data_IF_414309495107
#
_entry.id   IF_414309495107
#
_cell.length_a   1.000
_cell.length_b   1.000
_cell.length_c   1.000
_cell.angle_alpha   90.00
_cell.angle_beta   90.00
_cell.angle_gamma   90.00
#
_symmetry.space_group_name_H-M   'P 1'
#
loop_
_entity.id
_entity.type
_entity.pdbx_description
1 polymer ?
#
# COMPACT_ATOMS: atom_id res chain seq x y z
N UNK A 1 7.66 -14.54 -7.68
CA UNK A 1 8.24 -15.28 -6.64
C UNK A 1 8.21 -14.58 -5.54
N UNK A 2 7.75 -15.24 -4.48
CA UNK A 2 8.23 -14.68 -3.16
C UNK A 2 9.04 -14.09 -2.67
N UNK A 3 9.46 -13.07 -2.06
CA UNK A 3 11.05 -12.21 -1.35
C UNK A 3 10.83 -12.00 0.22
N UNK A 4 11.89 -11.91 0.64
CA UNK A 4 11.62 -11.71 2.04
C UNK A 4 11.30 -11.02 2.68
N UNK A 5 10.57 -10.60 3.45
CA UNK A 5 10.01 -9.21 3.79
C UNK A 5 11.54 -8.34 3.89
N UNK A 6 12.96 -8.62 4.60
CA UNK A 6 13.66 -7.73 4.73
C UNK A 6 14.39 -7.15 3.65
N UNK A 7 14.54 -8.91 2.54
CA UNK A 7 15.18 -8.45 1.51
C UNK A 7 14.36 -7.16 0.75
N UNK A 8 12.97 -7.43 0.54
CA UNK A 8 12.41 -6.04 0.21
C UNK A 8 12.51 -4.52 0.98
N UNK A 9 12.57 -4.76 2.40
CA UNK A 9 12.93 -3.41 3.26
C UNK A 9 14.00 -2.61 2.86
N UNK A 10 15.21 -3.48 2.30
CA UNK A 10 16.44 -3.15 1.99
C UNK A 10 16.62 -2.76 0.52
N UNK A 11 15.52 -3.08 -0.40
CA UNK A 11 15.65 -2.24 -1.60
C UNK A 11 14.68 -1.51 -1.33
N UNK A 12 13.55 -0.87 -0.66
CA UNK A 12 12.58 -0.26 -0.60
C UNK A 12 13.21 1.55 -0.16
N UNK A 13 14.44 0.78 0.83
CA UNK A 13 14.13 1.88 1.99
C UNK A 13 15.22 2.13 2.87
N UNK A 14 15.74 3.12 2.81
CA UNK A 14 16.67 3.57 3.65
C UNK A 14 16.81 2.88 4.86
N UNK A 15 17.99 2.48 5.86
CA UNK A 15 18.03 2.20 6.79
C UNK A 15 17.24 3.30 8.02
N UNK A 16 17.27 4.51 8.05
CA UNK A 16 16.09 5.37 8.77
C UNK A 16 14.66 4.99 8.36
N UNK A 17 14.44 4.69 7.58
CA UNK A 17 12.82 4.38 7.03
C UNK A 17 12.63 3.31 7.32
N UNK A 18 13.36 1.75 7.86
CA UNK A 18 13.42 0.69 8.13
C UNK A 18 13.02 0.62 9.09
N UNK A 19 13.98 1.56 10.30
CA UNK A 19 14.06 1.77 11.68
C UNK A 19 12.53 2.11 12.18
N UNK A 20 11.90 3.09 11.07
CA UNK A 20 10.75 3.64 11.55
C UNK A 20 9.51 2.72 11.28
N UNK A 21 9.79 1.83 10.12
CA UNK A 21 8.79 1.03 9.89
C UNK A 21 8.15 -0.07 10.86
N UNK A 22 9.33 -0.45 11.40
CA UNK A 22 9.54 -1.51 12.28
C UNK A 22 8.87 -1.00 13.48
N UNK A 23 9.31 0.03 13.69
CA UNK A 23 8.77 0.69 14.86
C UNK A 23 7.14 0.94 15.05
N UNK A 24 7.09 1.41 13.69
CA UNK A 24 5.16 1.41 13.16
C UNK A 24 4.65 0.00 13.15
N UNK A 25 5.51 -0.40 12.39
CA UNK A 25 4.90 -2.06 12.45
C UNK A 25 4.20 -3.01 13.59
N UNK A 26 4.99 -2.78 14.95
CA UNK A 26 4.60 -3.33 15.77
C UNK A 26 3.00 -2.79 16.71
N UNK A 27 2.64 -1.52 16.06
CA UNK A 27 1.98 -0.84 16.33
C UNK A 27 0.33 -1.59 15.12
N UNK A 28 1.03 -0.99 13.88
CA UNK A 28 0.42 -1.33 12.92
C UNK A 28 -0.95 -3.10 13.06
N UNK A 29 -0.21 -3.33 13.30
CA UNK A 29 -0.84 -5.11 13.10
C UNK A 29 -1.87 -4.93 14.28
N UNK A 30 -2.20 -4.08 15.21
CA UNK A 30 -2.70 -4.00 15.93
C UNK A 30 -4.40 -3.03 15.69
N UNK A 31 -4.02 -2.10 13.86
CA UNK A 31 -4.83 -1.19 14.00
C UNK A 31 -5.40 -1.75 12.05
N UNK A 32 -6.67 -1.92 12.64
CA UNK A 32 -7.84 -1.68 11.02
C UNK A 32 -8.42 -0.74 10.61
N UNK A 33 -8.29 -0.34 9.41
CA UNK A 33 -8.84 0.86 8.76
C UNK A 33 -9.41 0.17 7.66
N UNK A 34 -10.53 0.76 7.41
CA UNK A 34 -11.04 0.86 6.13
C UNK A 34 -10.63 1.62 5.18
N UNK A 35 -10.64 1.69 3.76
CA UNK A 35 -9.93 2.39 2.49
C UNK A 35 -10.54 4.00 3.17
N UNK A 36 -11.32 4.13 3.59
CA UNK A 36 -12.38 5.30 3.71
C UNK A 36 -11.66 6.45 4.64
N UNK A 37 -11.72 5.61 5.79
CA UNK A 37 -10.56 6.14 7.09
C UNK A 37 -9.02 6.39 6.98
N UNK A 38 -8.15 5.39 5.90
CA UNK A 38 -7.04 6.01 5.53
C UNK A 38 -6.89 7.12 4.96
N UNK A 39 -8.08 7.13 3.80
CA UNK A 39 -8.03 8.08 3.04
C UNK A 39 -8.47 9.39 4.25
N UNK A 40 -9.10 9.32 4.83
CA UNK A 40 -9.48 10.71 5.80
C UNK A 40 -8.03 10.98 6.51
N UNK A 41 -7.58 9.79 7.19
CA UNK A 41 -6.55 9.82 7.92
C UNK A 41 -5.11 10.91 7.04
N UNK A 42 -5.17 10.62 5.58
CA UNK A 42 -4.36 11.06 5.23
C UNK A 42 -4.46 12.67 4.73
N UNK A 43 -6.30 13.22 5.06
CA UNK A 43 -6.14 14.11 4.81
C UNK A 43 -6.84 14.89 3.40
N UNK A 44 -7.33 13.72 2.91
CA UNK A 44 -7.41 13.35 1.61
C UNK A 44 -9.31 13.43 0.69
N UNK A 45 -9.58 13.95 0.49
CA UNK A 45 -11.31 14.31 0.05
C UNK A 45 -11.42 12.89 -1.02
N UNK A 46 -12.89 12.22 -1.10
CA UNK A 46 -13.06 11.72 -2.36
C UNK A 46 -12.65 12.30 -3.51
N UNK A 47 -13.09 13.66 -3.33
CA UNK A 47 -12.78 14.92 -4.88
C UNK A 47 -11.24 14.71 -4.95
N UNK A 48 -10.45 14.61 -4.50
CA UNK A 48 -9.11 15.02 -4.60
C UNK A 48 -8.59 13.95 -5.01
N UNK A 49 -8.66 12.77 -4.40
CA UNK A 49 -8.69 11.68 -4.81
C UNK A 49 -9.02 10.77 -6.49
N UNK A 50 -10.15 11.59 -7.01
CA UNK A 50 -10.94 11.45 -8.00
C UNK A 50 -9.98 12.08 -9.13
N UNK A 51 -9.58 13.50 -8.54
CA UNK A 51 -8.93 14.55 -9.40
C UNK A 51 -7.58 13.48 -9.55
N UNK A 52 -6.90 13.36 -8.90
CA UNK A 52 -5.47 12.91 -8.96
C UNK A 52 -5.47 11.75 -10.01
N UNK A 53 -6.64 10.91 -9.99
CA UNK A 53 -6.87 8.90 -10.72
C UNK A 53 -7.61 9.31 -11.98
N UNK A 54 -8.00 10.52 -12.19
CA UNK A 54 -8.46 10.99 -13.27
C UNK A 54 -10.03 10.00 -13.18
N UNK A 55 -10.71 9.62 -12.40
CA UNK A 55 -11.83 8.98 -12.45
C UNK A 55 -12.70 10.13 -11.87
N UNK A 56 -13.84 9.62 -11.95
CA UNK A 56 -15.12 10.73 -11.20
C UNK A 56 -15.13 10.21 -9.55
N UNK A 57 -15.65 10.83 -9.10
CA UNK A 57 -15.90 11.00 -7.17
C UNK A 57 -16.91 9.69 -6.98
N UNK A 58 -17.55 9.24 -7.98
CA UNK A 58 -18.27 8.27 -8.19
C UNK A 58 -18.13 6.64 -7.64
N UNK A 59 -16.72 6.80 -8.55
CA UNK A 59 -15.85 5.63 -8.92
C UNK A 59 -14.97 5.26 -7.50
N UNK A 60 -14.75 6.59 -6.42
CA UNK A 60 -13.71 6.74 -5.61
C UNK A 60 -15.04 6.15 -4.29
N UNK A 61 -15.64 6.54 -4.38
CA UNK A 61 -17.23 6.32 -3.38
C UNK A 61 -17.64 4.59 -3.27
N UNK A 62 -17.39 3.82 -4.57
CA UNK A 62 -17.51 2.59 -4.98
C UNK A 62 -16.60 1.90 -4.80
N UNK A 63 -15.57 2.30 -4.78
CA UNK A 63 -14.03 1.53 -4.40
C UNK A 63 -14.15 1.14 -3.17
N UNK A 64 -14.55 2.32 -2.32
CA UNK A 64 -14.25 2.17 -0.75
C UNK A 64 -15.50 1.72 -0.09
N UNK A 65 -16.55 1.09 -1.29
CA UNK A 65 -17.71 0.61 -0.79
C UNK A 65 -17.29 -0.50 -0.96
N UNK A 66 -16.77 -1.16 -1.39
CA UNK A 66 -16.51 -2.71 -2.03
C UNK A 66 -15.48 -3.51 -1.23
N UNK A 67 -15.83 -4.66 -1.01
CA UNK A 67 -15.14 -5.78 -0.28
C UNK A 67 -14.16 -6.86 -0.48
N UNK A 68 -14.36 -6.51 -2.20
CA UNK A 68 -12.88 -7.10 -2.99
C UNK A 68 -12.86 -6.13 -4.37
N UNK A 69 -12.14 -5.11 -3.90
CA UNK A 69 -11.44 -4.36 -5.29
C UNK A 69 -10.37 -5.31 -5.60
N UNK A 70 -10.09 -4.49 -6.82
CA UNK A 70 -8.83 -5.49 -7.88
C UNK A 70 -7.71 -4.71 -7.42
N UNK A 71 -6.45 -5.13 -7.29
CA UNK A 71 -5.65 -5.27 -6.87
C UNK A 71 -4.98 -3.75 -7.07
N UNK A 72 -4.64 -3.83 -8.99
CA UNK A 72 -4.52 -2.74 -9.42
C UNK A 72 -4.83 -1.56 -9.26
N UNK A 73 -6.19 -1.12 -8.96
CA UNK A 73 -6.95 -0.24 -8.38
C UNK A 73 -6.60 0.06 -7.44
N UNK A 74 -6.48 -0.51 -6.11
CA UNK A 74 -5.90 -0.56 -4.89
C UNK A 74 -4.78 0.23 -4.68
N UNK A 75 -3.88 -0.52 -5.31
CA UNK A 75 -2.44 0.04 -6.33
C UNK A 75 -2.39 1.44 -6.11
N UNK A 76 -3.32 1.93 -7.18
CA UNK A 76 -3.38 3.17 -7.90
C UNK A 76 -3.84 4.01 -6.72
N UNK A 77 -4.75 3.64 -5.90
CA UNK A 77 -5.44 4.03 -4.81
C UNK A 77 -4.19 5.07 -3.86
N UNK A 78 -3.77 4.16 -3.32
CA UNK A 78 -2.35 3.77 -2.39
C UNK A 78 -1.42 5.12 -2.77
N UNK A 79 -1.09 4.70 -4.18
CA UNK A 79 -0.06 5.71 -4.75
C UNK A 79 -0.28 7.00 -4.88
N UNK A 80 -1.72 7.36 -4.55
CA UNK A 80 -2.30 8.64 -4.85
C UNK A 80 -2.18 9.23 -4.16
N UNK A 81 -1.89 8.71 -2.70
CA UNK A 81 -1.85 8.92 -1.38
C UNK A 81 -0.29 8.78 -1.05
N UNK A 82 0.18 9.10 -1.38
CA UNK A 82 1.97 9.14 -1.25
C UNK A 82 2.43 7.63 -0.74
N UNK A 83 1.43 6.72 -0.41
CA UNK A 83 1.78 5.21 -0.20
C UNK A 83 2.64 4.33 -0.68
N UNK A 84 2.41 3.33 -0.25
CA UNK A 84 2.87 1.80 -1.26
C UNK A 84 2.09 0.66 -0.82
N UNK A 85 1.26 -0.06 -1.78
CA UNK A 85 0.73 -1.35 -1.08
C UNK A 85 1.66 -2.67 -1.08
N UNK A 86 1.87 -2.93 -0.25
CA UNK A 86 2.69 -4.68 0.15
C UNK A 86 1.79 -5.81 -0.16
N UNK A 87 2.04 -6.91 -0.81
CA UNK A 87 1.34 -7.78 -0.31
C UNK A 87 2.09 -8.83 0.49
N UNK A 88 1.88 -9.27 2.04
CA UNK A 88 2.56 -10.22 3.11
C UNK A 88 1.71 -11.53 2.91
N UNK A 89 2.43 -12.80 3.36
CA UNK A 89 1.59 -13.48 3.62
C UNK A 89 2.68 -13.99 4.23
N UNK A 90 1.70 -14.41 6.06
CA UNK A 90 2.53 -14.94 7.07
C UNK A 90 2.09 -16.52 7.34
N UNK A 91 3.07 -17.55 7.17
CA UNK A 91 2.96 -18.69 7.59
C UNK A 91 3.39 -19.13 9.56
N UNK A 92 2.88 -19.64 10.22
CA UNK A 92 3.04 -20.08 11.50
C UNK A 92 5.05 -20.76 11.80
N UNK A 93 5.37 -21.61 10.56
CA UNK A 93 6.59 -21.88 10.84
C UNK A 93 7.25 -21.03 9.86
N UNK A 94 7.50 -19.90 9.20
CA UNK A 94 8.46 -19.13 8.91
C UNK A 94 8.70 -17.51 8.48
N UNK A 95 9.30 -17.13 8.45
CA UNK A 95 9.39 -15.49 8.24
C UNK A 95 8.01 -15.10 7.27
N UNK A 96 7.59 -13.86 7.08
CA UNK A 96 7.22 -13.54 6.43
C UNK A 96 7.18 -13.35 5.21
N UNK A 97 6.56 -13.54 4.09
CA UNK A 97 7.38 -13.06 2.69
C UNK A 97 6.36 -11.99 2.13
N UNK A 98 7.24 -11.28 0.99
CA UNK A 98 6.42 -10.39 0.07
C UNK A 98 6.17 -11.34 -1.36
N UNK A 99 4.88 -10.95 -1.56
CA UNK A 99 4.64 -11.35 -3.05
C UNK A 99 4.84 -10.21 -3.71
N UNK A 100 5.40 -10.73 -4.57
CA UNK A 100 6.55 -10.02 -6.14
C UNK A 100 5.16 -10.18 -6.96
N UNK A 101 5.05 -9.28 -8.17
CA UNK A 101 4.65 -9.09 -9.23
C UNK A 101 3.37 -9.09 -9.40
N UNK A 102 2.64 -8.61 -7.93
CA UNK A 102 1.23 -8.50 -8.08
C UNK A 102 0.63 -7.05 -7.70
N UNK A 103 0.52 -6.47 -8.06
CA UNK A 103 -0.53 -5.13 -7.98
C UNK A 103 0.76 -4.35 -8.08
N UNK A 104 2.03 -4.78 -8.97
CA UNK A 104 3.29 -4.02 -8.87
C UNK A 104 3.49 -3.19 -9.68
N UNK A 105 2.59 -2.03 -10.21
CA UNK A 105 2.75 -0.41 -10.79
C UNK A 105 3.81 0.17 -9.98
N UNK A 106 3.65 0.45 -8.81
CA UNK A 106 4.22 1.41 -7.48
C UNK A 106 5.38 0.84 -7.83
N UNK A 107 6.15 -0.56 -7.74
CA UNK A 107 7.52 -1.06 -7.92
C UNK A 107 7.85 -0.42 -8.68
N UNK A 108 7.59 -0.33 -9.52
CA UNK A 108 8.18 0.20 -10.70
C UNK A 108 8.39 1.29 -11.21
N UNK A 109 7.67 2.61 -9.97
CA UNK A 109 7.78 3.76 -10.22
C UNK A 109 9.12 4.07 -9.69
N UNK A 110 9.18 3.13 -8.74
CA UNK A 110 10.29 3.67 -7.68
C UNK A 110 11.31 3.34 -8.40
N UNK A 111 11.93 2.60 -9.15
CA UNK A 111 13.45 2.10 -10.10
C UNK A 111 13.14 3.35 -10.80
N UNK A 112 12.24 3.72 -11.35
CA UNK A 112 12.33 5.06 -12.26
C UNK A 112 12.86 5.92 -11.99
N UNK A 113 12.21 6.69 -10.56
CA UNK A 113 12.70 7.79 -9.36
C UNK A 113 14.05 7.60 -9.39
N UNK A 114 14.43 6.42 -9.05
CA UNK A 114 15.99 6.43 -8.59
C UNK A 114 16.97 6.76 -10.36
#
# INVERSE_FOLDING_TARGET
MPVKFEDMMRELFSPAERAAIRRTAAGIAKRHMALRELRQARNRTQVSMAKRLGVKQVSISRLESREDPRLSTLTKYIDAMGGRLHLIVEFPEQAPVVLRGVGRTSVRHKKKAA
#
